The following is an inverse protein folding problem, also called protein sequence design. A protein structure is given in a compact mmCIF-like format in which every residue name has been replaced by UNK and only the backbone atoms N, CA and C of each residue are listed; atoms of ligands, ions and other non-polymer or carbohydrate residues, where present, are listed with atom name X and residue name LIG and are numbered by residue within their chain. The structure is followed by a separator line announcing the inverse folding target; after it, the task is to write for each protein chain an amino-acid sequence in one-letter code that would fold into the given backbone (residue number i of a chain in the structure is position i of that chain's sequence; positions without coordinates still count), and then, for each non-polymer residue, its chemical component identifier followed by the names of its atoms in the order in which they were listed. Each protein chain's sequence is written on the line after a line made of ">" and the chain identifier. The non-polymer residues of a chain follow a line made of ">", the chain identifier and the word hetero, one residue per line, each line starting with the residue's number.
data_IF_049397383081
#
_entry.id   IF_049397383081
#
_cell.length_a   1.000
_cell.length_b   1.000
_cell.length_c   1.000
_cell.angle_alpha   90.00
_cell.angle_beta   90.00
_cell.angle_gamma   90.00
#
_symmetry.space_group_name_H-M   'P 1'
#
loop_
_entity.id
_entity.type
_entity.pdbx_description
1 polymer ?
#
# COMPACT_ATOMS: atom_id res chain seq x y z
N UNK A 1 7.56 1.65 -4.60
CA UNK A 1 6.89 1.35 -3.25
C UNK A 1 6.85 0.08 -3.80
N UNK A 2 6.41 -0.49 -2.09
CA UNK A 2 6.22 -1.73 -1.87
C UNK A 2 4.62 -1.91 -0.77
N UNK A 3 3.89 -2.50 -1.28
CA UNK A 3 3.21 -2.82 0.53
C UNK A 3 3.56 -3.88 1.20
N UNK A 4 4.60 -4.50 1.17
CA UNK A 4 5.30 -5.56 2.19
C UNK A 4 7.06 -4.67 2.61
N UNK A 5 6.67 -3.84 3.60
CA UNK A 5 8.06 -2.88 4.07
C UNK A 5 9.38 -4.19 4.18
N UNK A 6 8.98 -4.95 4.63
CA UNK A 6 9.93 -6.14 4.97
C UNK A 6 10.79 -6.78 3.87
N UNK A 7 10.34 -6.73 2.24
CA UNK A 7 10.79 -6.94 0.76
C UNK A 7 11.22 -5.36 0.17
N UNK A 8 11.92 -4.29 1.42
CA UNK A 8 12.75 -3.72 1.10
C UNK A 8 14.18 -3.76 1.67
N UNK A 9 14.81 -3.18 1.00
CA UNK A 9 16.79 -3.89 2.07
C UNK A 9 16.19 -2.13 3.05
N UNK A 10 17.19 -2.54 4.20
CA UNK A 10 16.83 -1.62 5.23
C UNK A 10 17.83 -0.36 5.30
N UNK A 11 18.33 -0.50 4.28
CA UNK A 11 19.84 0.43 3.60
C UNK A 11 19.36 1.40 2.37
N UNK A 12 18.53 0.54 1.89
CA UNK A 12 17.84 1.69 0.76
C UNK A 12 17.17 2.95 0.50
N UNK A 13 17.73 3.51 0.01
CA UNK A 13 17.12 5.19 0.30
C UNK A 13 16.97 5.74 -0.65
N UNK A 14 15.86 6.81 -0.85
CA UNK A 14 15.43 7.46 -1.97
C UNK A 14 15.47 9.11 -1.73
N UNK A 15 16.02 9.67 -2.92
CA UNK A 15 16.53 10.96 -2.74
C UNK A 15 15.16 11.78 -2.92
N UNK A 16 14.71 13.20 -2.59
CA UNK A 16 13.54 13.79 -3.02
C UNK A 16 13.62 14.87 -1.85
N UNK A 17 12.91 15.85 -2.60
CA UNK A 17 12.94 17.72 -2.34
C UNK A 17 12.16 17.14 -1.64
N UNK A 18 12.01 18.16 -0.10
CA UNK A 18 10.89 18.52 0.57
C UNK A 18 9.88 19.63 0.35
N UNK A 19 9.06 20.01 -0.61
CA UNK A 19 8.01 20.90 0.50
C UNK A 19 8.46 22.04 0.83
N UNK A 20 9.10 23.85 -0.10
CA UNK A 20 9.61 24.54 0.93
C UNK A 20 11.16 24.46 0.88
N UNK A 21 11.94 23.33 0.83
CA UNK A 21 13.49 23.17 0.67
C UNK A 21 13.26 23.48 -0.90
N UNK A 22 14.70 23.87 -0.71
CA UNK A 22 15.89 23.77 -2.07
C UNK A 22 16.55 22.77 -2.44
N UNK A 23 16.97 22.10 -1.46
CA UNK A 23 18.11 20.95 -1.16
C UNK A 23 17.33 19.67 -1.55
N UNK A 24 17.60 18.49 -1.88
CA UNK A 24 17.09 17.19 -1.65
C UNK A 24 17.84 16.62 -0.26
N UNK A 25 16.86 15.61 0.21
CA UNK A 25 17.29 14.66 1.36
C UNK A 25 16.78 13.26 0.98
N UNK A 26 17.79 12.40 1.91
CA UNK A 26 17.64 10.94 1.80
C UNK A 26 16.48 10.37 2.55
N UNK A 27 15.83 9.68 2.11
CA UNK A 27 14.78 9.06 2.99
C UNK A 27 14.82 7.49 3.09
N UNK A 28 14.47 6.83 4.34
CA UNK A 28 14.14 4.91 4.20
C UNK A 28 13.66 4.88 3.02
N UNK A 29 13.31 3.96 2.31
CA UNK A 29 12.85 3.64 0.86
C UNK A 29 11.62 2.69 1.60
N UNK A 30 11.97 1.70 2.68
CA UNK A 30 11.29 0.97 3.97
C UNK A 30 10.16 1.27 4.50
N UNK A 31 10.35 2.61 4.99
CA UNK A 31 9.89 3.58 6.19
C UNK A 31 8.64 4.05 4.92
N UNK A 32 9.13 4.54 4.01
CA UNK A 32 8.34 5.12 2.86
C UNK A 32 7.04 4.12 2.74
N UNK A 33 7.72 2.69 2.37
CA UNK A 33 6.79 1.52 2.24
C UNK A 33 5.96 1.48 3.11
N UNK A 34 6.24 1.51 4.79
CA UNK A 34 5.33 1.60 5.68
C UNK A 34 4.07 1.89 5.93
N UNK A 35 4.32 3.39 5.17
CA UNK A 35 3.29 4.39 5.14
C UNK A 35 2.31 4.19 3.88
N UNK A 36 2.81 3.46 2.93
CA UNK A 36 2.03 3.10 1.54
C UNK A 36 1.24 1.60 2.25
N UNK A 37 1.79 0.51 3.24
CA UNK A 37 0.87 -0.45 3.63
C UNK A 37 0.19 -0.63 4.78
N UNK A 38 0.16 0.43 5.36
CA UNK A 38 -0.85 1.45 6.63
C UNK A 38 -1.85 1.72 5.46
N UNK A 39 -1.65 2.68 4.03
CA UNK A 39 -2.67 3.14 3.40
C UNK A 39 -3.66 2.09 3.39
N UNK A 40 -2.63 0.78 2.63
CA UNK A 40 -3.52 0.22 1.59
C UNK A 40 -4.28 -0.96 3.14
N UNK A 41 -4.05 -0.92 4.02
CA UNK A 41 -4.47 -2.32 5.04
C UNK A 41 -6.23 -0.98 5.17
N UNK A 42 -5.98 0.10 5.37
CA UNK A 42 -7.01 1.16 5.77
C UNK A 42 -7.81 0.84 4.45
N UNK A 43 -7.75 1.27 3.50
CA UNK A 43 -8.50 1.19 2.41
C UNK A 43 -8.87 -0.20 2.01
N UNK A 44 -8.38 -1.26 2.52
CA UNK A 44 -8.71 -2.81 2.93
C UNK A 44 -9.59 -3.06 3.45
N UNK A 45 -10.04 -2.63 5.10
CA UNK A 45 -10.60 -2.23 6.13
C UNK A 45 -11.98 -1.86 5.15
N UNK A 46 -12.09 -0.05 4.71
CA UNK A 46 -12.95 0.17 4.55
C UNK A 46 -13.71 -0.61 3.46
N UNK A 47 -12.73 -1.31 2.54
CA UNK A 47 -13.46 -2.15 1.77
C UNK A 47 -14.29 -3.45 2.34
N UNK A 48 -13.65 -4.09 3.06
CA UNK A 48 -14.39 -4.91 4.05
C UNK A 48 -15.43 -4.84 4.46
N UNK A 49 -15.53 -3.65 5.46
CA UNK A 49 -16.79 -2.92 5.89
C UNK A 49 -18.14 -3.10 4.85
N UNK A 50 -17.72 -2.34 3.74
CA UNK A 50 -18.63 -1.91 2.92
C UNK A 50 -19.07 -3.24 1.95
N UNK A 51 -17.90 -4.81 1.66
CA UNK A 51 -18.59 -6.07 1.71
C UNK A 51 -19.48 -6.49 2.56
N UNK A 52 -19.37 -5.94 3.70
CA UNK A 52 -20.35 -6.64 4.98
C UNK A 52 -21.53 -5.74 4.54
N UNK A 53 -21.81 -4.49 4.66
CA UNK A 53 -23.08 -3.94 4.59
C UNK A 53 -23.64 -4.32 3.48
N UNK A 54 -22.73 -4.31 2.03
CA UNK A 54 -23.81 -4.68 1.20
C UNK A 54 -24.52 -6.29 1.09
N UNK A 55 -23.80 -6.96 2.33
CA UNK A 55 -24.43 -8.50 2.20
C UNK A 55 -23.28 -9.54 0.85
N UNK A 56 -22.41 -9.06 0.48
CA UNK A 56 -21.99 -9.42 -0.68
C UNK A 56 -20.96 -10.47 -0.07
N UNK A 57 -20.23 -10.06 1.27
CA UNK A 57 -18.86 -10.59 1.74
C UNK A 57 -18.65 -11.73 1.94
N UNK A 58 -20.03 -12.93 2.12
CA UNK A 58 -19.98 -14.40 2.00
C UNK A 58 -20.57 -14.76 0.56
N UNK A 59 -20.28 -14.49 -0.35
CA UNK A 59 -21.05 -14.52 -1.70
C UNK A 59 -19.86 -14.38 -2.94
N UNK A 60 -18.21 -13.89 -2.40
CA UNK A 60 -17.36 -13.38 -3.26
C UNK A 60 -16.56 -15.07 -3.78
N UNK A 61 -17.22 -16.21 -4.13
CA UNK A 61 -16.48 -17.64 -4.24
C UNK A 61 -15.01 -17.34 -5.29
N UNK A 62 -15.19 -16.17 -6.39
CA UNK A 62 -13.94 -16.19 -7.12
C UNK A 62 -13.20 -15.60 -6.54
N UNK A 63 -13.44 -14.67 -5.26
CA UNK A 63 -12.25 -13.67 -4.97
C UNK A 63 -12.52 -12.32 -5.06
N UNK A 64 -11.60 -11.66 -5.29
CA UNK A 64 -11.08 -9.82 -5.41
C UNK A 64 -10.79 -9.76 -6.61
N UNK A 65 -10.65 -8.83 -7.50
CA UNK A 65 -9.79 -8.04 -8.52
C UNK A 65 -9.50 -7.21 -8.23
N UNK A 66 -8.28 -6.78 -7.83
CA UNK A 66 -7.61 -5.53 -7.62
C UNK A 66 -7.51 -4.31 -9.39
N UNK A 67 -7.94 -3.49 -9.54
CA UNK A 67 -7.67 -3.24 -10.49
C UNK A 67 -7.57 -1.57 -10.66
N UNK A 68 -7.16 -1.01 -11.68
CA UNK A 68 -6.26 0.65 -11.70
C UNK A 68 -4.77 1.02 -11.45
N UNK A 69 -4.29 1.95 -11.40
CA UNK A 69 -2.91 1.99 -11.69
C UNK A 69 -2.47 1.77 -10.04
N UNK A 70 -3.12 1.86 -8.90
CA UNK A 70 -2.53 1.14 -7.70
C UNK A 70 -2.47 0.03 -7.58
N UNK A 71 -3.23 -1.04 -8.26
CA UNK A 71 -2.83 -2.45 -8.49
C UNK A 71 -1.51 -2.58 -8.98
N UNK A 72 -0.63 -1.68 -9.68
CA UNK A 72 0.73 -1.99 -9.63
C UNK A 72 1.67 -2.47 -8.46
N UNK A 73 1.32 -2.15 -7.74
CA UNK A 73 1.86 -1.25 -6.71
C UNK A 73 2.21 -3.48 -5.98
N UNK A 74 3.39 -3.31 -5.91
CA UNK A 74 4.33 -4.70 -5.90
C UNK A 74 3.92 -5.12 -4.07
N UNK A 75 3.67 -6.37 -4.01
CA UNK A 75 2.72 -7.32 -3.00
C UNK A 75 1.40 -7.05 -2.27
N UNK A 76 0.50 -6.03 -3.02
CA UNK A 76 -0.27 -5.88 -2.70
C UNK A 76 -1.55 -6.85 -2.34
N UNK A 77 -1.25 -8.35 -3.38
CA UNK A 77 -2.01 -9.31 -3.13
C UNK A 77 -1.96 -10.05 -2.37
N UNK A 78 -0.81 -9.97 -1.07
CA UNK A 78 -0.32 -10.29 -0.33
C UNK A 78 -1.02 -9.96 1.45
N UNK A 79 -1.48 -8.18 1.20
CA UNK A 79 -2.06 -7.93 2.33
C UNK A 79 -3.53 -8.60 2.37
N UNK A 80 -3.75 -9.63 2.94
CA UNK A 80 -4.79 -10.34 3.36
C UNK A 80 -4.29 -11.21 4.87
#
# INVERSE_FOLDING_TARGET
>A
GHAVPERVAEDETVWATVFGEKSERSFSRQFICQILAARLEEICELVHENLKKSGYRNKLPAGIVFTGGSSLLPGISELG
#
